data_IF_088257195745
#
_entry.id   IF_088257195745
#
_cell.length_a   1.000
_cell.length_b   1.000
_cell.length_c   1.000
_cell.angle_alpha   90.00
_cell.angle_beta   90.00
_cell.angle_gamma   90.00
#
_symmetry.space_group_name_H-M   'P 1'
#
loop_
_entity.id
_entity.type
_entity.pdbx_description
1 polymer ?
#
# COMPACT_ATOMS: atom_id res chain seq x y z
N UNK A 1 -22.51 -3.58 -24.74
CA UNK A 1 -21.97 -2.44 -23.97
C UNK A 1 -20.97 -2.73 -23.13
N UNK A 2 -20.14 -2.29 -22.28
CA UNK A 2 -18.90 -3.00 -21.46
C UNK A 2 -19.27 -2.13 -19.56
N UNK A 3 -19.39 -3.53 -18.75
CA UNK A 3 -19.89 -3.39 -17.54
C UNK A 3 -19.02 -2.52 -16.72
N UNK A 4 -17.71 -2.17 -17.34
CA UNK A 4 -16.92 -1.04 -16.14
C UNK A 4 -17.53 0.56 -17.23
N UNK A 5 -17.15 1.36 -16.66
CA UNK A 5 -17.51 2.70 -16.99
C UNK A 5 -16.02 2.81 -18.04
N UNK A 6 -16.84 4.03 -19.39
CA UNK A 6 -15.56 4.08 -20.40
C UNK A 6 -14.56 4.98 -19.62
N UNK A 7 -14.43 5.23 -18.57
CA UNK A 7 -13.16 5.71 -17.98
C UNK A 7 -12.25 5.43 -17.19
N UNK A 8 -13.13 3.86 -16.88
CA UNK A 8 -12.77 3.24 -15.94
C UNK A 8 -10.91 3.12 -15.68
N UNK A 9 -10.06 3.44 -14.76
CA UNK A 9 -9.06 3.83 -14.53
C UNK A 9 -8.00 2.24 -14.98
N UNK A 10 -7.72 2.08 -16.11
CA UNK A 10 -6.70 0.58 -15.73
C UNK A 10 -5.03 0.84 -15.85
N UNK A 11 -4.38 0.19 -14.94
CA UNK A 11 -2.82 0.73 -14.83
C UNK A 11 -2.07 -0.11 -13.56
N UNK A 12 -1.37 0.30 -13.37
CA UNK A 12 -0.20 -0.18 -12.41
C UNK A 12 0.52 0.23 -11.18
N UNK A 13 0.51 -0.08 -10.33
CA UNK A 13 1.00 0.19 -8.71
C UNK A 13 2.32 -0.55 -8.38
N UNK A 14 2.68 0.68 -8.29
CA UNK A 14 4.45 0.66 -7.30
C UNK A 14 4.73 1.27 -6.32
N UNK A 15 5.92 1.50 -5.63
CA UNK A 15 5.95 2.13 -4.77
C UNK A 15 7.49 2.51 -5.19
N UNK A 16 7.91 4.14 -4.69
CA UNK A 16 9.53 4.38 -4.80
C UNK A 16 10.48 3.86 -4.35
N UNK A 17 10.65 3.23 -2.97
CA UNK A 17 10.97 3.05 -2.15
C UNK A 17 11.81 1.08 -3.06
N UNK A 18 10.65 0.82 -3.88
CA UNK A 18 10.82 -0.66 -4.48
C UNK A 18 11.44 -0.75 -5.91
N UNK A 19 11.25 -0.03 -6.44
CA UNK A 19 11.58 0.45 -7.87
C UNK A 19 12.72 1.21 -8.39
N UNK A 20 12.33 2.58 -7.79
CA UNK A 20 13.30 3.81 -8.24
C UNK A 20 14.97 3.50 -8.08
N UNK A 21 15.49 3.42 -7.07
CA UNK A 21 16.64 3.49 -6.79
C UNK A 21 17.04 4.70 -6.79
N UNK A 22 18.64 4.87 -7.35
CA UNK A 22 19.33 5.94 -7.03
C UNK A 22 19.56 6.57 -5.69
N UNK A 23 19.10 5.93 -4.48
CA UNK A 23 18.82 6.16 -3.60
C UNK A 23 19.28 7.84 -2.42
N UNK A 24 20.63 7.55 -3.15
CA UNK A 24 20.99 8.97 -2.30
C UNK A 24 21.62 10.25 -3.47
N UNK A 25 20.84 9.58 -5.01
CA UNK A 25 21.00 10.71 -5.70
C UNK A 25 19.87 11.79 -5.28
N UNK A 26 20.48 12.84 -5.88
CA UNK A 26 19.49 14.68 -6.29
C UNK A 26 19.28 14.75 -4.66
N UNK A 27 19.97 14.62 -4.03
CA UNK A 27 19.93 15.10 -2.13
C UNK A 27 18.96 14.01 -1.78
N UNK A 28 18.09 13.22 -1.98
CA UNK A 28 17.63 11.90 -1.64
C UNK A 28 18.40 11.55 -0.18
N UNK A 29 17.26 11.96 0.78
CA UNK A 29 17.76 11.49 2.69
C UNK A 29 17.94 10.12 2.50
N UNK A 30 17.92 9.14 3.65
CA UNK A 30 17.74 7.98 3.80
C UNK A 30 16.56 7.33 4.28
N UNK A 31 15.86 6.42 3.86
CA UNK A 31 14.55 6.51 4.39
C UNK A 31 14.59 4.86 4.87
N UNK A 32 13.24 4.83 6.02
CA UNK A 32 13.93 3.10 6.52
C UNK A 32 13.81 1.96 5.65
N UNK A 33 13.65 2.21 4.06
CA UNK A 33 13.47 1.21 3.60
C UNK A 33 15.03 1.10 3.28
N UNK A 34 15.70 2.03 3.50
CA UNK A 34 17.59 2.01 3.17
C UNK A 34 17.91 1.25 4.39
N UNK A 35 17.21 1.13 4.80
CA UNK A 35 18.32 0.35 6.54
C UNK A 35 17.70 -0.92 6.42
N UNK A 36 16.64 -2.11 5.51
CA UNK A 36 16.38 -2.81 5.58
C UNK A 36 17.23 -3.80 4.65
N UNK A 37 17.77 -4.70 5.00
CA UNK A 37 18.76 -5.58 4.48
C UNK A 37 17.57 -6.49 3.21
N UNK A 38 18.02 -7.36 2.58
CA UNK A 38 17.01 -8.64 1.74
C UNK A 38 16.83 -9.30 2.97
N UNK A 39 15.85 -10.30 2.77
CA UNK A 39 15.81 -11.22 3.83
C UNK A 39 15.25 -12.79 2.54
N UNK A 40 14.27 -13.46 3.24
CA UNK A 40 13.79 -14.74 2.10
C UNK A 40 11.82 -15.16 2.86
N UNK A 41 11.99 -16.06 2.19
CA UNK A 41 10.57 -16.73 2.48
C UNK A 41 10.95 -17.30 4.18
N UNK A 42 10.29 -17.57 5.16
CA UNK A 42 10.55 -17.56 6.31
C UNK A 42 12.01 -16.99 7.10
N UNK A 43 12.45 -16.21 6.68
CA UNK A 43 13.67 -15.26 6.83
C UNK A 43 13.38 -13.41 6.88
N UNK A 44 13.04 -13.06 8.20
CA UNK A 44 12.45 -11.80 8.07
C UNK A 44 13.73 -10.92 7.74
N UNK A 45 13.32 -9.29 6.79
CA UNK A 45 14.24 -8.39 6.43
C UNK A 45 14.76 -8.20 8.01
N UNK A 46 16.28 -7.70 7.90
CA UNK A 46 16.85 -7.25 9.11
C UNK A 46 16.82 -5.42 9.30
N UNK A 47 16.06 -5.18 9.81
CA UNK A 47 15.90 -3.22 10.57
C UNK A 47 17.27 -3.05 11.14
N UNK A 48 18.38 -2.57 10.18
CA UNK A 48 19.73 -2.17 10.92
C UNK A 48 19.66 -0.42 11.54
N UNK A 49 20.71 -0.30 11.96
CA UNK A 49 21.25 0.99 12.83
C UNK A 49 22.23 1.87 11.78
N UNK A 50 21.18 2.56 10.85
CA UNK A 50 21.82 3.31 9.38
C UNK A 50 22.04 2.23 8.15
N UNK A 51 22.90 2.35 7.16
CA UNK A 51 23.27 1.71 6.82
C UNK A 51 24.61 1.31 7.49
N UNK A 52 24.71 -0.07 6.87
CA UNK A 52 26.10 -0.61 7.38
C UNK A 52 26.97 -1.37 6.27
N UNK A 53 28.06 -1.32 6.48
CA UNK A 53 29.32 -2.14 5.01
C UNK A 53 28.94 -3.05 4.98
N UNK A 54 29.03 -3.82 4.01
CA UNK A 54 29.07 -5.78 4.12
C UNK A 54 27.69 -6.21 3.40
N UNK A 55 25.87 -5.51 4.29
CA UNK A 55 25.24 -5.75 4.26
C UNK A 55 24.46 -5.52 2.65
N UNK A 56 23.63 -6.28 2.47
CA UNK A 56 22.51 -6.24 0.95
C UNK A 56 21.51 -5.13 1.37
N UNK A 57 21.55 -4.84 1.01
CA UNK A 57 20.43 -3.62 0.93
C UNK A 57 19.56 -3.05 -0.62
N UNK A 58 18.38 -4.34 -0.64
CA UNK A 58 18.19 -4.25 -2.39
C UNK A 58 17.41 -2.53 -2.96
N UNK A 59 17.27 -1.93 -2.03
CA UNK A 59 16.14 -0.92 -2.37
C UNK A 59 16.81 0.03 -2.66
N UNK A 60 18.34 0.07 -2.47
CA UNK A 60 19.19 1.16 -3.04
C UNK A 60 19.70 1.49 -4.03
N UNK A 61 19.48 0.14 -5.16
CA UNK A 61 19.87 0.30 -6.61
C UNK A 61 18.35 -0.18 -7.27
N UNK A 62 17.57 -1.24 -6.28
CA UNK A 62 16.01 -1.42 -6.51
C UNK A 62 15.88 -1.93 -8.29
N UNK A 63 15.48 -1.42 -9.03
CA UNK A 63 15.46 -1.71 -10.57
C UNK A 63 16.04 -0.79 -11.64
N UNK A 64 16.79 0.36 -10.73
CA UNK A 64 16.89 1.79 -11.57
C UNK A 64 15.93 2.74 -12.11
N UNK A 65 14.52 2.53 -11.51
CA UNK A 65 14.03 3.43 -12.31
C UNK A 65 13.95 4.66 -11.98
N UNK A 66 14.80 4.80 -11.34
CA UNK A 66 15.10 6.76 -11.16
C UNK A 66 15.85 7.58 -12.80
N UNK A 67 16.48 6.17 -12.94
CA UNK A 67 17.13 6.72 -14.45
C UNK A 67 16.77 6.08 -15.89
N UNK A 68 15.75 5.13 -15.79
CA UNK A 68 14.97 3.91 -16.68
C UNK A 68 13.52 4.61 -16.59
N UNK A 69 12.81 5.52 -16.00
CA UNK A 69 11.61 5.67 -16.16
C UNK A 69 11.00 6.29 -17.50
N UNK A 70 12.12 6.99 -18.32
CA UNK A 70 11.22 7.26 -19.81
C UNK A 70 10.96 6.22 -20.56
N UNK A 71 11.94 5.20 -20.69
CA UNK A 71 11.59 3.91 -21.22
C UNK A 71 10.56 3.06 -20.75
N UNK A 72 11.03 3.03 -19.15
CA UNK A 72 9.65 2.35 -18.58
C UNK A 72 8.22 3.18 -18.70
N UNK A 73 7.88 4.18 -18.50
CA UNK A 73 6.16 5.14 -18.82
C UNK A 73 6.39 4.51 -20.63
N UNK A 74 7.21 4.56 -21.53
CA UNK A 74 6.68 3.85 -22.84
C UNK A 74 6.36 2.49 -22.74
N UNK A 75 6.86 1.91 -22.18
CA UNK A 75 6.18 0.30 -22.14
C UNK A 75 4.79 0.59 -21.51
N UNK A 76 4.60 1.13 -20.47
CA UNK A 76 3.25 1.63 -19.55
C UNK A 76 2.09 1.76 -20.46
N UNK A 77 2.25 2.81 -21.70
CA UNK A 77 2.12 3.55 -22.74
C UNK A 77 1.74 1.93 -23.89
N UNK A 78 2.69 1.90 -23.87
CA UNK A 78 2.57 0.33 -25.30
C UNK A 78 1.73 -0.72 -24.55
N UNK A 79 1.65 -0.89 -22.94
CA UNK A 79 0.69 -1.76 -22.52
C UNK A 79 -0.83 -1.48 -22.42
N UNK A 80 -1.00 0.05 -22.67
CA UNK A 80 -2.21 0.61 -22.83
C UNK A 80 -2.80 1.23 -21.56
N UNK A 81 -1.80 1.34 -19.78
CA UNK A 81 -2.28 2.06 -18.98
C UNK A 81 -2.94 3.32 -19.38
N UNK A 82 -3.85 3.93 -18.68
CA UNK A 82 -4.58 4.90 -18.73
C UNK A 82 -4.42 6.08 -17.47
N UNK A 83 -3.77 5.00 -16.16
CA UNK A 83 -3.32 5.32 -15.21
C UNK A 83 -2.27 4.67 -14.43
N UNK A 84 -1.09 5.58 -13.77
CA UNK A 84 0.06 4.89 -13.22
C UNK A 84 0.24 5.35 -11.76
N UNK A 85 -0.08 4.30 -10.61
CA UNK A 85 0.24 4.36 -9.09
C UNK A 85 1.38 4.28 -8.73
N UNK A 86 1.90 5.13 -7.66
CA UNK A 86 3.22 5.39 -7.63
C UNK A 86 3.38 5.81 -6.47
N UNK A 87 4.38 6.30 -5.34
CA UNK A 87 4.54 7.20 -4.44
C UNK A 87 5.83 8.20 -4.79
N UNK A 88 5.05 9.44 -4.26
CA UNK A 88 6.23 10.45 -4.15
C UNK A 88 7.31 9.98 -3.09
N UNK A 89 8.42 9.81 -2.91
CA UNK A 89 9.61 9.53 -2.19
C UNK A 89 9.58 10.66 -1.08
N UNK A 90 8.93 10.30 0.31
CA UNK A 90 9.19 11.54 1.15
C UNK A 90 10.82 12.31 1.66
N UNK A 91 11.54 11.42 1.43
CA UNK A 91 13.08 11.47 1.41
C UNK A 91 13.27 11.93 0.51
N UNK A 92 13.04 12.09 -1.01
CA UNK A 92 13.50 13.08 -2.01
C UNK A 92 12.83 14.44 -2.27
N UNK A 93 11.96 14.63 -1.27
CA UNK A 93 11.16 16.22 -0.82
C UNK A 93 11.94 16.70 0.65
N UNK A 94 11.83 16.35 1.31
CA UNK A 94 12.02 16.11 3.08
C UNK A 94 13.56 14.96 3.13
N UNK A 95 14.74 15.30 2.66
CA UNK A 95 15.41 14.29 3.00
C UNK A 95 15.61 13.68 4.69
N UNK A 96 15.75 14.87 5.26
CA UNK A 96 15.47 14.55 7.16
C UNK A 96 14.32 14.62 7.47
N UNK A 97 13.55 15.11 6.91
CA UNK A 97 12.07 15.37 7.01
C UNK A 97 11.77 16.78 8.08
N UNK A 98 12.45 17.02 8.70
CA UNK A 98 12.26 18.34 9.20
C UNK A 98 12.88 19.48 8.65
N UNK A 99 13.36 19.56 7.92
CA UNK A 99 14.01 20.93 6.80
C UNK A 99 13.29 22.05 6.64
N UNK A 100 13.35 23.34 6.73
CA UNK A 100 12.67 24.36 6.51
C UNK A 100 12.14 24.15 4.99
N UNK A 101 12.76 23.76 3.98
CA UNK A 101 12.30 24.21 2.39
C UNK A 101 12.58 22.92 2.14
N UNK A 102 11.34 22.50 0.35
CA UNK A 102 12.02 21.06 0.27
C UNK A 102 12.96 21.13 -0.95
N UNK A 103 13.50 19.86 -0.99
CA UNK A 103 14.57 19.83 -2.25
C UNK A 103 13.59 19.87 -3.39
N UNK A 104 14.40 21.23 -4.12
CA UNK A 104 13.63 21.41 -5.95
C UNK A 104 14.50 20.05 -6.66
N UNK A 105 15.52 19.54 -6.47
CA UNK A 105 16.17 18.39 -7.21
C UNK A 105 15.12 16.96 -6.58
N UNK A 106 14.19 16.51 -5.39
CA UNK A 106 13.16 15.79 -5.69
C UNK A 106 12.01 16.25 -6.21
N UNK A 107 11.60 17.53 -6.00
CA UNK A 107 10.26 17.67 -7.00
C UNK A 107 10.37 17.85 -8.16
N UNK A 108 11.66 17.93 -9.07
CA UNK A 108 11.86 18.22 -10.62
C UNK A 108 12.01 16.73 -11.19
N UNK A 109 12.41 15.70 -10.09
CA UNK A 109 12.42 14.70 -10.85
C UNK A 109 10.98 13.72 -10.55
N UNK A 110 9.60 14.42 -10.28
CA UNK A 110 8.39 14.16 -9.64
C UNK A 110 7.76 14.70 -11.06
N UNK A 111 8.16 16.31 -11.47
CA UNK A 111 7.85 16.85 -12.36
C UNK A 111 8.03 16.03 -13.91
N UNK A 112 9.37 15.73 -13.73
CA UNK A 112 9.21 15.10 -14.75
C UNK A 112 8.87 13.64 -15.14
N UNK A 113 8.52 13.03 -14.32
CA UNK A 113 8.08 11.60 -14.02
C UNK A 113 6.17 11.92 -14.57
N UNK A 114 5.95 12.92 -14.26
CA UNK A 114 4.44 13.36 -14.10
C UNK A 114 4.33 13.54 -15.46
N UNK A 115 5.07 14.13 -16.15
CA UNK A 115 4.79 14.78 -17.41
C UNK A 115 5.31 13.79 -18.69
N UNK A 116 6.11 13.05 -18.48
CA UNK A 116 6.24 11.65 -19.00
C UNK A 116 5.28 10.93 -19.08
N UNK A 117 4.35 10.52 -17.90
CA UNK A 117 3.14 9.70 -18.04
C UNK A 117 1.83 10.55 -18.60
N UNK A 118 1.70 11.96 -18.27
CA UNK A 118 0.65 12.70 -19.00
C UNK A 118 0.73 12.95 -20.24
N UNK A 119 2.33 13.21 -20.86
CA UNK A 119 2.35 12.73 -22.56
C UNK A 119 1.89 11.80 -23.31
N UNK A 120 1.88 10.36 -22.51
CA UNK A 120 0.91 9.40 -23.10
C UNK A 120 -0.66 9.04 -22.47
N UNK A 121 -0.57 10.23 -22.18
CA UNK A 121 -2.32 10.09 -20.84
C UNK A 121 -2.05 9.42 -20.26
N UNK A 122 -1.69 8.88 -19.60
CA UNK A 122 -1.28 8.37 -18.13
C UNK A 122 -1.59 9.01 -17.32
N UNK A 123 -2.76 9.13 -16.51
CA UNK A 123 -2.98 9.74 -14.81
C UNK A 123 -2.18 9.12 -14.04
N UNK A 124 -1.44 10.25 -13.16
CA UNK A 124 -0.36 9.57 -11.84
C UNK A 124 -1.78 9.42 -10.74
N UNK A 125 -1.60 8.62 -9.83
CA UNK A 125 -2.29 8.08 -8.70
C UNK A 125 -1.32 8.07 -7.83
N UNK A 126 -1.17 8.81 -6.77
CA UNK A 126 0.18 9.22 -5.65
C UNK A 126 -0.05 8.91 -4.40
N UNK A 127 0.42 8.39 -4.25
CA UNK A 127 0.71 7.95 -2.72
C UNK A 127 1.48 8.49 -1.94
N UNK A 128 1.58 9.18 -0.45
CA UNK A 128 2.05 10.37 0.06
C UNK A 128 3.19 9.45 1.07
N UNK A 129 2.65 8.90 1.68
CA UNK A 129 3.68 7.78 2.59
C UNK A 129 2.99 6.40 2.30
N UNK A 130 4.41 5.93 1.65
CA UNK A 130 4.30 4.54 1.36
C UNK A 130 6.11 3.40 1.72
N UNK A 131 5.51 3.40 3.50
CA UNK A 131 6.84 2.60 3.92
C UNK A 131 8.47 3.51 3.80
N UNK A 132 8.19 4.17 3.27
CA UNK A 132 9.39 5.16 3.09
C UNK A 132 9.89 6.27 3.82
N UNK A 133 9.68 6.55 4.73
CA UNK A 133 9.48 7.89 5.12
C UNK A 133 11.01 8.12 6.11
N UNK A 134 11.91 9.29 6.38
CA UNK A 134 13.00 9.65 6.38
C UNK A 134 13.64 9.08 7.56
N UNK A 135 14.58 7.98 7.52
CA UNK A 135 14.93 8.11 8.77
C UNK A 135 16.01 8.23 9.96
N UNK A 136 15.61 9.93 9.54
CA UNK A 136 15.97 10.89 10.58
C UNK A 136 15.05 11.29 11.87
N UNK A 137 13.83 10.83 10.59
CA UNK A 137 12.87 11.38 11.60
C UNK A 137 12.09 9.76 12.72
N UNK A 138 13.01 8.81 12.32
CA UNK A 138 12.90 7.88 13.08
C UNK A 138 14.05 7.65 14.38
N UNK A 139 15.12 8.41 13.75
CA UNK A 139 16.27 8.38 15.01
C UNK A 139 16.30 9.40 15.62
N UNK A 140 15.40 11.37 15.66
CA UNK A 140 15.89 11.66 16.01
C UNK A 140 14.45 12.07 16.73
N UNK A 141 13.37 11.80 16.20
CA UNK A 141 12.34 12.09 17.11
C UNK A 141 11.34 10.86 17.05
N UNK A 142 12.05 9.50 17.55
CA UNK A 142 11.03 8.22 17.10
C UNK A 142 10.22 7.72 16.46
N UNK A 143 10.25 8.24 15.01
CA UNK A 143 8.88 8.29 14.01
C UNK A 143 7.54 8.48 14.50
N UNK A 144 6.57 8.16 14.45
CA UNK A 144 5.08 8.77 14.78
C UNK A 144 4.77 7.94 16.05
N UNK A 145 5.87 7.82 17.02
CA UNK A 145 5.70 8.16 18.47
C UNK A 145 5.72 9.66 18.95
N UNK A 146 5.98 10.89 17.89
CA UNK A 146 5.74 12.23 18.17
C UNK A 146 4.90 12.58 17.59
N UNK A 147 4.50 13.23 18.42
CA UNK A 147 2.76 14.58 17.80
C UNK A 147 3.65 15.25 16.59
N UNK A 148 4.90 15.70 16.82
CA UNK A 148 5.63 16.23 15.79
C UNK A 148 5.29 16.50 14.38
N UNK A 149 5.21 14.71 14.00
CA UNK A 149 5.60 14.17 12.53
C UNK A 149 4.32 14.42 12.18
N UNK A 150 2.91 15.15 12.65
CA UNK A 150 1.51 15.91 12.43
C UNK A 150 2.15 16.30 11.69
N UNK A 151 2.92 17.60 11.94
CA UNK A 151 3.32 18.92 11.51
C UNK A 151 4.51 18.81 10.02
N UNK A 152 5.36 17.40 9.98
CA UNK A 152 6.20 17.41 9.25
C UNK A 152 5.56 16.68 8.13
N UNK A 153 4.49 15.48 8.17
CA UNK A 153 3.31 14.45 6.97
C UNK A 153 2.72 16.06 6.36
N UNK A 154 2.34 17.33 7.34
CA UNK A 154 1.34 18.07 6.35
C UNK A 154 2.00 18.75 5.94
N UNK A 155 3.05 19.18 6.09
CA UNK A 155 4.09 19.90 4.94
C UNK A 155 4.73 19.19 4.01
N UNK A 156 4.84 18.32 4.08
CA UNK A 156 5.54 17.28 2.95
C UNK A 156 3.74 17.21 2.00
N UNK A 157 3.41 16.77 2.39
CA UNK A 157 1.72 16.84 2.00
C UNK A 157 1.39 18.24 0.75
N UNK A 158 1.40 19.33 1.80
CA UNK A 158 1.11 20.57 1.43
C UNK A 158 2.08 21.10 0.43
N UNK A 159 3.30 20.70 0.40
CA UNK A 159 4.20 20.98 -0.70
C UNK A 159 3.99 20.26 -1.94
N UNK A 160 3.61 18.71 -2.28
CA UNK A 160 3.37 18.31 -3.24
C UNK A 160 2.16 18.63 -3.87
N UNK A 161 0.88 18.70 -2.62
CA UNK A 161 -0.06 19.43 -3.46
C UNK A 161 -0.06 20.63 -4.20
N UNK A 162 1.00 21.75 -3.54
CA UNK A 162 1.52 22.92 -4.24
C UNK A 162 1.69 22.76 -5.29
N UNK A 163 2.66 21.98 -5.60
CA UNK A 163 3.69 21.49 -6.95
C UNK A 163 2.59 20.83 -8.21
N UNK A 164 2.12 19.85 -7.88
CA UNK A 164 1.65 19.06 -8.82
C UNK A 164 -0.14 19.15 -8.56
N UNK A 165 -0.76 20.00 -8.47
CA UNK A 165 -1.84 20.42 -8.50
C UNK A 165 -2.52 20.48 -9.88
N UNK A 166 -1.89 20.82 -10.65
CA UNK A 166 -2.03 20.77 -12.22
C UNK A 166 -2.27 19.54 -12.74
N UNK A 167 -1.15 18.45 -12.13
CA UNK A 167 -0.88 17.20 -12.72
C UNK A 167 -1.11 16.24 -12.45
N UNK A 168 -1.65 16.10 -10.74
CA UNK A 168 -2.21 15.23 -10.59
C UNK A 168 -3.63 14.92 -9.72
N UNK A 169 -4.57 14.06 -10.23
CA UNK A 169 -6.37 14.35 -9.19
C UNK A 169 -6.04 13.58 -8.09
N UNK A 170 -5.56 12.02 -7.82
CA UNK A 170 -5.68 10.89 -7.27
C UNK A 170 -4.52 11.04 -6.01
N UNK A 171 -4.89 11.28 -4.97
CA UNK A 171 -4.16 11.05 -4.07
C UNK A 171 -4.48 9.83 -2.83
N UNK A 172 -3.60 9.59 -2.23
CA UNK A 172 -3.68 8.78 -1.49
C UNK A 172 -2.63 8.73 0.13
N UNK A 173 -3.26 8.88 1.43
CA UNK A 173 -2.32 9.16 2.73
C UNK A 173 -1.52 8.56 2.71
N UNK A 174 -1.52 7.39 3.37
CA UNK A 174 -0.72 6.66 4.11
C UNK A 174 -1.44 5.24 3.09
N UNK A 175 -0.09 4.37 3.18
CA UNK A 175 -0.45 3.21 2.37
C UNK A 175 -0.13 2.38 3.75
N UNK A 176 -1.27 1.40 3.37
CA UNK A 176 -1.89 0.42 3.92
C UNK A 176 -1.46 0.92 5.91
N UNK A 177 -2.43 2.19 6.03
CA UNK A 177 -2.28 2.27 7.26
C UNK A 177 -2.62 1.29 8.62
N UNK A 178 -3.24 0.38 8.42
CA UNK A 178 -3.91 -0.57 9.15
C UNK A 178 -3.10 -1.94 8.93
N UNK A 179 -1.83 -2.26 8.56
CA UNK A 179 -0.98 -3.18 8.62
C UNK A 179 -0.30 -3.23 9.95
N UNK A 180 0.24 -2.07 10.47
CA UNK A 180 0.58 -1.88 12.02
C UNK A 180 -0.34 -2.90 13.17
N UNK A 181 -1.74 -3.01 12.63
CA UNK A 181 -2.76 -3.72 13.70
C UNK A 181 -2.01 -5.11 13.83
N UNK A 182 -1.08 -5.88 13.12
CA UNK A 182 -0.03 -6.05 13.58
C UNK A 182 1.17 -6.08 14.04
N UNK A 183 0.79 -5.53 15.34
CA UNK A 183 2.30 -4.63 16.54
C UNK A 183 2.97 -5.93 16.78
N UNK A 184 2.82 -7.11 16.78
CA UNK A 184 3.40 -8.26 17.20
C UNK A 184 4.61 -8.78 16.73
N UNK A 185 4.94 -8.30 15.33
CA UNK A 185 6.01 -7.97 14.24
C UNK A 185 6.75 -6.60 14.52
N UNK A 186 7.63 -6.81 13.73
CA UNK A 186 8.15 -5.07 13.65
C UNK A 186 8.45 -4.26 12.19
N UNK A 187 7.88 -5.25 11.25
CA UNK A 187 7.92 -4.96 9.96
C UNK A 187 6.65 -3.95 9.74
N UNK A 188 5.52 -3.99 10.18
CA UNK A 188 4.46 -3.19 10.16
C UNK A 188 4.78 -2.07 10.76
N UNK A 189 5.21 -1.90 12.17
CA UNK A 189 5.04 -0.56 12.91
C UNK A 189 6.57 -0.17 12.33
N UNK A 190 7.42 -0.74 12.05
CA UNK A 190 8.62 -0.30 11.59
C UNK A 190 8.08 0.84 10.04
N UNK A 191 7.15 -0.02 9.05
CA UNK A 191 7.41 0.64 7.45
C UNK A 191 6.48 1.40 7.65
N UNK A 192 5.02 1.14 8.25
CA UNK A 192 3.90 2.19 8.21
C UNK A 192 4.43 3.81 9.50
N UNK A 193 5.20 3.17 10.47
CA UNK A 193 5.19 4.79 11.05
C UNK A 193 6.53 4.48 12.19
N UNK A 194 7.54 4.57 11.26
CA UNK A 194 8.75 4.24 11.86
C UNK A 194 9.48 3.82 13.56
N UNK A 195 8.30 3.07 13.56
CA UNK A 195 8.77 2.48 14.71
C UNK A 195 9.71 1.42 15.37
N UNK A 196 10.74 1.37 15.67
CA UNK A 196 11.71 0.19 16.14
C UNK A 196 11.46 0.62 17.58
N UNK A 197 10.63 -0.55 18.22
CA UNK A 197 10.57 -1.12 19.96
C UNK A 197 11.77 -0.91 20.64
N UNK A 198 12.06 -1.47 21.77
CA UNK A 198 12.71 -1.04 22.89
C UNK A 198 12.07 -2.61 23.63
N UNK A 199 12.99 -3.18 24.43
CA UNK A 199 12.31 -4.12 25.34
C UNK A 199 11.48 -3.42 26.50
N UNK A 200 10.40 -4.38 26.33
CA UNK A 200 9.37 -3.85 27.93
C UNK A 200 8.40 -2.89 27.50
N UNK A 201 8.49 -2.23 25.91
CA UNK A 201 7.30 -1.82 25.60
C UNK A 201 6.06 -2.48 25.35
N UNK A 202 5.38 -1.51 25.76
CA UNK A 202 4.01 -1.46 25.48
C UNK A 202 3.78 -1.68 23.53
N UNK A 203 3.99 -2.44 23.10
CA UNK A 203 3.63 -2.28 21.73
C UNK A 203 2.61 -1.96 20.99
N UNK A 204 1.27 -2.40 21.62
CA UNK A 204 0.37 -2.31 21.13
C UNK A 204 -0.10 -0.52 21.69
N UNK A 205 -0.05 -0.41 22.89
CA UNK A 205 -0.74 1.08 23.15
C UNK A 205 0.29 1.98 22.12
N UNK A 206 1.60 1.70 21.90
CA UNK A 206 2.62 2.74 20.94
C UNK A 206 1.78 2.63 19.79
N UNK A 207 1.72 1.36 19.05
CA UNK A 207 0.86 1.43 17.45
C UNK A 207 -0.34 1.97 17.55
N UNK A 208 -1.28 2.09 18.82
CA UNK A 208 -2.33 2.91 18.70
C UNK A 208 -2.02 4.67 18.42
N UNK A 209 -1.14 5.05 19.48
CA UNK A 209 -0.96 6.52 19.46
C UNK A 209 -0.32 7.01 18.21
N UNK A 210 0.54 6.07 17.27
CA UNK A 210 1.28 6.47 15.98
C UNK A 210 0.14 6.50 14.98
N UNK A 211 -0.94 5.33 15.11
CA UNK A 211 -1.90 5.59 14.03
C UNK A 211 -3.02 6.46 14.53
N UNK A 212 -3.32 7.14 15.41
CA UNK A 212 -4.00 8.50 16.35
C UNK A 212 -3.51 9.65 15.67
N UNK A 213 -1.80 9.66 15.65
CA UNK A 213 -1.05 11.12 14.82
C UNK A 213 -1.00 11.05 13.35
N UNK A 214 -1.14 9.82 12.66
CA UNK A 214 -0.91 9.50 11.15
C UNK A 214 -2.97 9.84 10.73
N UNK A 215 -3.79 9.19 11.22
CA UNK A 215 -5.37 9.49 10.66
C UNK A 215 -4.91 10.90 11.07
N UNK A 216 -5.09 11.68 12.29
CA UNK A 216 -4.90 13.23 12.02
C UNK A 216 -4.06 14.35 11.24
N UNK A 217 -2.75 13.60 11.22
CA UNK A 217 -1.93 13.87 9.44
C UNK A 217 -2.91 13.67 8.66
N UNK A 218 -3.58 12.86 8.02
CA UNK A 218 -4.02 12.42 7.09
C UNK A 218 -5.19 13.71 7.00
N UNK A 219 -6.05 13.87 8.28
CA UNK A 219 -7.35 14.28 8.26
C UNK A 219 -6.46 15.96 7.85
N UNK A 220 -5.70 16.27 8.17
CA UNK A 220 -4.96 18.03 7.73
C UNK A 220 -4.70 17.83 6.70
N UNK A 221 -4.34 16.50 5.87
CA UNK A 221 -3.39 16.53 4.26
C UNK A 221 -4.82 16.97 3.63
N UNK A 222 -5.75 16.09 3.84
CA UNK A 222 -7.19 15.77 3.18
C UNK A 222 -7.82 17.17 2.93
N UNK A 223 -7.75 18.13 4.12
CA UNK A 223 -8.57 19.53 4.46
C UNK A 223 -7.01 20.56 3.40
N UNK A 224 -5.84 20.00 3.42
CA UNK A 224 -4.88 21.28 2.93
C UNK A 224 -4.80 21.23 0.87
N UNK A 225 -5.20 19.70 1.09
CA UNK A 225 -5.27 19.55 -0.40
C UNK A 225 -6.81 19.97 -1.10
N UNK A 226 -8.02 19.85 -0.49
CA UNK A 226 -8.64 20.72 -1.24
C UNK A 226 -8.86 22.18 -0.99
N UNK A 227 -8.00 22.65 -0.20
CA UNK A 227 -8.00 24.11 0.05
C UNK A 227 -7.01 24.22 -1.23
N UNK A 228 -6.21 24.02 -1.30
CA UNK A 228 -5.25 23.71 -2.45
C UNK A 228 -6.10 23.83 -4.07
N UNK A 229 -6.90 22.80 -4.41
CA UNK A 229 -6.86 22.45 -5.55
C UNK A 229 -8.49 21.42 -4.93
N UNK A 230 -9.76 21.88 -4.99
CA UNK A 230 -11.21 21.08 -4.53
C UNK A 230 -11.48 20.23 -5.58
N UNK A 231 -10.46 19.92 -6.90
CA UNK A 231 -11.16 18.95 -7.68
C UNK A 231 -10.25 17.79 -7.23
N UNK A 232 -9.07 17.62 -5.99
CA UNK A 232 -8.38 16.26 -6.07
C UNK A 232 -9.46 15.63 -5.62
N UNK A 233 -9.10 14.25 -5.85
CA UNK A 233 -9.35 12.73 -5.14
C UNK A 233 -8.47 12.28 -4.28
N UNK A 234 -8.85 12.49 -2.99
CA UNK A 234 -8.06 12.30 -1.77
C UNK A 234 -8.29 10.81 -0.78
N UNK A 235 -8.03 9.94 -1.45
CA UNK A 235 -8.47 8.29 -0.59
C UNK A 235 -7.70 8.11 0.33
N UNK A 236 -8.20 7.14 1.09
CA UNK A 236 -7.41 6.55 2.58
C UNK A 236 -7.18 5.18 1.56
N UNK A 237 -5.73 4.29 2.32
CA UNK A 237 -5.68 2.79 1.76
C UNK A 237 -5.37 2.24 2.92
N UNK A 238 -6.09 1.01 2.22
CA UNK A 238 -6.37 -0.09 3.46
C UNK A 238 -6.30 -1.52 3.02
N UNK A 239 -5.22 -1.83 3.34
CA UNK A 239 -5.25 -3.33 3.17
C UNK A 239 -6.07 -4.79 3.91
N UNK A 240 -6.76 -4.91 2.75
CA UNK A 240 -8.00 -5.51 3.20
C UNK A 240 -7.84 -7.01 2.86
N UNK A 241 -7.92 -7.58 3.92
CA UNK A 241 -7.24 -8.84 4.37
C UNK A 241 -9.00 -9.36 5.12
N UNK A 242 -9.85 -9.88 4.30
CA UNK A 242 -11.14 -10.32 4.98
C UNK A 242 -10.83 -11.44 5.55
N UNK A 243 -11.62 -11.24 6.94
CA UNK A 243 -11.41 -12.50 8.09
C UNK A 243 -12.29 -13.24 8.33
N UNK A 244 -12.35 -14.02 7.58
CA UNK A 244 -13.71 -15.45 7.54
C UNK A 244 -13.85 -16.05 8.88
N UNK A 245 -14.97 -16.06 9.44
CA UNK A 245 -14.97 -17.25 10.28
C UNK A 245 -14.95 -18.23 9.75
N UNK A 246 -13.80 -19.78 10.55
CA UNK A 246 -13.80 -20.17 10.35
C UNK A 246 -14.83 -21.53 10.20
N UNK A 247 -16.21 -21.49 10.64
CA UNK A 247 -17.23 -22.32 11.01
C UNK A 247 -18.57 -21.42 11.33
N UNK A 248 -19.72 -21.80 11.23
CA UNK A 248 -20.86 -20.94 11.62
C UNK A 248 -20.61 -21.31 12.96
N UNK A 249 -19.83 -22.05 14.02
CA UNK A 249 -19.87 -21.37 15.58
C UNK A 249 -20.25 -20.29 15.91
N UNK A 250 -20.94 -19.67 16.62
CA UNK A 250 -21.62 -18.01 16.97
C UNK A 250 -20.11 -17.48 17.62
N UNK A 251 -19.33 -18.47 18.45
CA UNK A 251 -17.70 -18.00 18.92
C UNK A 251 -16.85 -17.35 17.60
N UNK A 252 -16.76 -18.41 16.23
CA UNK A 252 -16.39 -17.87 15.66
C UNK A 252 -16.39 -17.02 14.64
N UNK A 253 -17.93 -16.89 14.34
CA UNK A 253 -18.39 -15.50 14.03
C UNK A 253 -17.93 -13.97 15.01
N UNK A 254 -18.07 -14.32 16.29
CA UNK A 254 -17.99 -12.93 17.01
C UNK A 254 -16.04 -12.83 17.12
N UNK A 255 -15.58 -14.13 17.01
CA UNK A 255 -14.20 -13.66 16.62
C UNK A 255 -14.11 -12.74 15.20
N UNK A 256 -14.69 -13.31 14.76
CA UNK A 256 -14.24 -12.63 13.03
C UNK A 256 -14.78 -11.24 12.90
N UNK A 257 -16.14 -10.78 13.78
CA UNK A 257 -16.34 -9.62 13.94
C UNK A 257 -15.53 -8.88 14.38
N UNK A 258 -15.19 -9.40 15.91
CA UNK A 258 -13.70 -8.65 16.51
C UNK A 258 -12.48 -8.39 15.72
N UNK A 259 -12.47 -9.31 15.36
CA UNK A 259 -10.88 -9.22 14.55
C UNK A 259 -11.15 -8.29 13.05
N UNK A 260 -12.45 -7.96 12.36
CA UNK A 260 -12.60 -6.82 11.74
C UNK A 260 -12.56 -5.55 12.14
N UNK A 261 -13.02 -5.47 12.79
CA UNK A 261 -13.01 -4.10 13.80
C UNK A 261 -11.71 -4.01 14.27
N UNK A 262 -11.11 -4.79 14.96
CA UNK A 262 -9.33 -4.38 15.14
C UNK A 262 -8.91 -4.03 13.98
N UNK A 263 -8.94 -4.44 12.78
CA UNK A 263 -8.02 -4.39 12.01
C UNK A 263 -8.58 -3.22 11.07
N UNK A 264 -9.95 -2.95 10.71
CA UNK A 264 -10.55 -1.96 9.67
C UNK A 264 -11.06 -0.37 10.61
N UNK A 265 -10.49 -0.58 11.70
CA UNK A 265 -11.14 1.19 12.56
C UNK A 265 -10.55 2.28 12.10
N UNK A 266 -9.69 1.93 11.58
CA UNK A 266 -8.67 2.46 10.54
C UNK A 266 -9.58 3.49 9.70
N UNK A 267 -10.34 2.67 8.69
CA UNK A 267 -11.06 3.13 7.41
C UNK A 267 -12.39 3.69 8.39
N UNK A 268 -13.02 3.58 9.62
CA UNK A 268 -14.39 4.27 10.30
C UNK A 268 -13.91 5.33 10.64
N UNK A 269 -12.48 5.83 10.97
CA UNK A 269 -12.36 7.04 11.49
C UNK A 269 -11.77 7.94 9.70
N UNK A 270 -11.08 7.06 8.83
CA UNK A 270 -10.97 8.11 7.49
C UNK A 270 -12.20 8.74 7.37
N UNK A 271 -13.36 7.57 6.94
CA UNK A 271 -14.38 8.10 6.19
C UNK A 271 -15.50 8.40 7.28
N UNK A 272 -15.72 8.22 8.30
CA UNK A 272 -16.75 8.96 9.60
C UNK A 272 -16.26 10.00 10.36
N UNK A 273 -14.77 10.49 10.32
CA UNK A 273 -14.00 11.48 10.76
C UNK A 273 -13.86 11.58 12.66
N UNK A 274 -15.10 10.20 13.00
CA UNK A 274 -14.55 9.71 14.40
C UNK A 274 -14.37 8.14 15.06
N UNK A 275 -13.75 8.31 16.23
CA UNK A 275 -13.15 6.59 16.55
C UNK A 275 -14.69 6.21 17.09
N UNK A 276 -14.77 4.82 16.61
CA UNK A 276 -16.17 3.87 16.74
C UNK A 276 -16.17 3.56 18.09
N UNK A 277 -17.26 3.60 18.89
CA UNK A 277 -17.38 3.10 20.55
C UNK A 277 -16.70 2.21 20.98
N UNK A 278 -16.81 0.98 19.99
CA UNK A 278 -15.98 -0.37 19.56
C UNK A 278 -14.37 -0.07 20.02
N UNK A 279 -13.79 0.89 19.35
CA UNK A 279 -12.44 1.26 20.01
C UNK A 279 -11.77 1.70 21.12
N UNK A 280 -13.52 3.20 21.61
CA UNK A 280 -12.78 3.72 22.79
C UNK A 280 -13.04 2.84 23.72
N UNK A 281 -13.79 2.08 23.80
CA UNK A 281 -14.40 1.03 24.88
C UNK A 281 -13.03 -0.24 24.70
N UNK A 282 -12.53 -0.28 23.86
CA UNK A 282 -11.32 -1.26 23.59
C UNK A 282 -10.04 -0.54 24.38
N UNK A 283 -9.80 0.73 24.07
CA UNK A 283 -8.37 1.66 24.56
C UNK A 283 -8.62 1.73 26.41
N UNK A 284 -10.10 2.02 26.90
CA UNK A 284 -10.15 1.94 28.03
C UNK A 284 -10.20 1.10 28.52
N UNK A 285 -10.46 -0.57 28.19
CA UNK A 285 -10.48 -1.41 28.68
C UNK A 285 -8.71 -2.18 28.66
N UNK A 286 -8.23 -1.28 28.00
CA UNK A 286 -6.63 -1.67 28.16
C UNK A 286 -5.72 -0.71 28.69
N UNK A 287 -6.41 0.34 29.11
CA UNK A 287 -5.89 1.59 29.90
C UNK A 287 -4.94 2.46 29.25
N UNK A 288 -5.01 2.43 27.83
CA UNK A 288 -4.61 3.21 26.98
C UNK A 288 -4.57 4.36 26.84
N UNK A 289 -4.35 5.38 28.08
CA UNK A 289 -4.19 6.61 27.84
C UNK A 289 -3.45 7.19 26.44
N UNK A 290 -4.02 7.94 25.28
CA UNK A 290 -3.08 7.95 24.17
C UNK A 290 -3.66 10.08 24.39
N UNK A 291 -2.45 10.26 24.01
CA UNK A 291 -2.44 11.54 23.36
C UNK A 291 -3.32 12.08 22.32
N UNK A 292 -4.74 12.29 22.53
CA UNK A 292 -5.78 12.64 22.18
C UNK A 292 -6.78 14.07 22.13
N UNK A 293 -6.00 15.27 21.22
CA UNK A 293 -6.77 16.83 21.47
C UNK A 293 -7.75 16.98 21.21
N UNK A 294 -8.79 17.89 21.86
CA UNK A 294 -9.75 18.42 21.31
C UNK A 294 -9.80 18.46 19.59
N UNK A 295 -8.32 19.61 19.21
CA UNK A 295 -8.37 19.84 17.75
C UNK A 295 -8.19 18.75 17.19
N UNK A 296 -7.38 17.64 17.34
CA UNK A 296 -7.19 15.98 16.81
C UNK A 296 -8.64 15.57 16.73
N UNK A 297 -9.22 15.57 16.79
CA UNK A 297 -11.07 14.65 16.85
C UNK A 297 -11.57 16.08 16.22
N UNK A 298 -11.58 17.58 15.74
CA UNK A 298 -12.04 18.60 14.82
C UNK A 298 -11.34 18.20 13.51
N UNK A 299 -10.12 18.17 13.62
CA UNK A 299 -9.34 17.52 11.99
C UNK A 299 -9.67 16.65 11.74
N UNK A 300 -10.15 15.27 12.42
CA UNK A 300 -10.63 13.98 11.95
C UNK A 300 -11.75 14.61 11.00
N UNK A 301 -12.99 15.30 11.93
CA UNK A 301 -13.94 15.56 11.86
C UNK A 301 -14.11 16.12 10.40
N UNK A 302 -13.26 17.06 9.76
CA UNK A 302 -13.18 17.90 8.85
C UNK A 302 -12.46 17.15 7.42
N UNK A 303 -11.41 16.44 8.04
CA UNK A 303 -10.93 15.85 7.01
C UNK A 303 -10.90 14.23 6.61
N UNK A 304 -12.07 13.77 6.12
CA UNK A 304 -12.39 12.79 6.40
C UNK A 304 -12.11 12.58 4.06
N UNK A 305 -11.96 11.06 4.01
CA UNK A 305 -11.48 10.83 2.75
C UNK A 305 -12.70 10.75 1.53
N UNK A 306 -12.34 11.24 -0.01
CA UNK A 306 -13.20 11.37 -0.64
C UNK A 306 -13.48 9.38 -1.40
N UNK A 307 -12.49 8.69 -1.14
CA UNK A 307 -12.72 7.02 -1.61
C UNK A 307 -11.94 6.08 -0.70
N UNK A 308 -12.04 5.11 -0.51
CA UNK A 308 -11.53 3.81 -0.11
C UNK A 308 -10.46 3.24 -1.52
N UNK A 309 -9.07 3.42 -1.24
CA UNK A 309 -8.01 2.62 -2.16
C UNK A 309 -7.51 1.71 -1.40
N UNK A 310 -7.81 0.72 -1.68
CA UNK A 310 -7.59 -0.71 -0.93
C UNK A 310 -6.74 -1.64 -1.66
N UNK A 311 -5.76 -2.15 -1.32
CA UNK A 311 -5.21 -3.74 -1.76
C UNK A 311 -5.82 -4.74 -1.46
N UNK A 312 -5.54 -5.78 -2.27
CA UNK A 312 -6.52 -7.11 -1.76
C UNK A 312 -5.35 -8.56 -2.72
N UNK A 313 -5.02 -9.32 -2.01
CA UNK A 313 -4.28 -10.42 -2.72
C UNK A 313 -4.81 -11.49 -1.39
N UNK A 314 -5.49 -12.19 -0.45
CA UNK A 314 -6.09 -13.13 0.46
C UNK A 314 -7.04 -12.96 0.88
N UNK A 315 -7.73 -13.63 1.83
CA UNK A 315 -8.75 -13.71 3.19
C UNK A 315 -7.52 -14.59 3.65
N UNK A 316 -7.97 -14.55 5.03
CA UNK A 316 -8.00 -15.10 6.26
C UNK A 316 -9.05 -15.55 6.75
N UNK A 317 -8.69 -17.40 7.73
CA UNK A 317 -9.81 -17.57 8.55
C UNK A 317 -9.48 -17.38 10.13
N UNK A 318 -10.68 -17.00 11.02
CA UNK A 318 -10.21 -17.25 12.11
C UNK A 318 -10.77 -18.01 12.94
N UNK A 319 -10.83 -18.56 13.98
CA UNK A 319 -11.22 -19.63 15.08
C UNK A 319 -10.87 -19.19 16.29
N UNK A 320 -12.15 -19.13 16.98
CA UNK A 320 -12.08 -18.91 18.46
C UNK A 320 -10.96 -19.80 19.56
N UNK A 321 -10.28 -19.77 20.11
CA UNK A 321 -9.90 -20.10 21.08
C UNK A 321 -9.90 -19.98 22.68
N UNK A 322 -11.34 -19.81 22.97
CA UNK A 322 -11.65 -19.54 24.47
C UNK A 322 -11.19 -18.35 24.67
N UNK A 323 -11.19 -17.45 24.32
CA UNK A 323 -10.81 -15.75 24.29
C UNK A 323 -11.61 -15.01 25.59
N UNK A 324 -12.63 -15.88 25.90
CA UNK A 324 -13.73 -15.16 27.07
C UNK A 324 -14.06 -13.89 26.28
N UNK A 325 -14.99 -13.28 27.24
CA UNK A 325 -16.24 -12.44 26.64
C UNK A 325 -15.40 -11.27 25.96
N UNK A 326 -13.73 -11.25 26.12
CA UNK A 326 -13.23 -9.98 25.40
C UNK A 326 -13.25 -9.83 23.88
N UNK A 327 -13.06 -11.08 23.28
CA UNK A 327 -12.72 -11.77 21.97
C UNK A 327 -11.79 -11.09 21.56
N UNK A 328 -10.62 -10.73 22.24
CA UNK A 328 -9.20 -9.85 21.73
C UNK A 328 -8.76 -10.59 20.57
N UNK A 329 -8.53 -10.26 19.54
CA UNK A 329 -7.60 -10.40 18.19
C UNK A 329 -6.23 -10.35 18.41
N UNK A 330 -5.55 -11.25 17.77
CA UNK A 330 -4.07 -11.23 17.94
C UNK A 330 -3.72 -12.08 16.69
N UNK A 331 -3.48 -11.44 15.49
CA UNK A 331 -3.13 -11.72 14.18
C UNK A 331 -2.46 -12.89 14.05
N UNK A 332 -1.13 -13.28 14.95
CA UNK A 332 0.06 -14.06 15.09
C UNK A 332 -0.19 -15.61 15.34
N UNK A 333 -1.92 -15.69 16.05
CA UNK A 333 -2.23 -16.73 16.98
C UNK A 333 -3.66 -17.10 16.67
N UNK A 334 -4.01 -16.40 16.03
CA UNK A 334 -5.43 -17.00 15.89
C UNK A 334 -6.47 -16.87 14.44
N UNK A 335 -5.43 -16.71 14.02
CA UNK A 335 -5.77 -16.92 12.51
C UNK A 335 -5.45 -18.60 12.20
N UNK A 336 -6.36 -19.42 11.36
CA UNK A 336 -6.39 -20.62 10.90
C UNK A 336 -6.19 -20.94 9.23
N UNK A 337 -5.51 -21.52 8.47
CA UNK A 337 -5.55 -21.92 7.13
C UNK A 337 -7.00 -22.22 6.61
N UNK A 338 -7.60 -21.90 5.34
CA UNK A 338 -8.90 -21.83 4.97
C UNK A 338 -8.62 -23.28 4.29
N UNK A 339 -9.60 -24.31 4.58
CA UNK A 339 -9.21 -25.38 4.17
C UNK A 339 -9.93 -25.88 2.36
N UNK A 340 -10.60 -24.65 1.80
CA UNK A 340 -11.27 -24.67 0.82
C UNK A 340 -10.59 -24.13 -0.73
N UNK A 341 -9.50 -23.25 -0.19
CA UNK A 341 -8.77 -22.67 -1.47
C UNK A 341 -7.21 -23.08 -0.97
N UNK A 342 -6.41 -22.30 -2.48
CA UNK A 342 -4.98 -22.53 -2.49
C UNK A 342 -4.23 -21.44 -2.05
N UNK A 343 -3.19 -21.84 -2.06
CA UNK A 343 -1.83 -20.69 -1.57
C UNK A 343 -0.90 -20.77 -2.56
N UNK A 344 -0.52 -19.25 -2.84
CA UNK A 344 0.77 -18.97 -3.46
C UNK A 344 2.15 -20.01 -2.98
N UNK A 345 3.36 -19.78 -3.51
CA UNK A 345 4.59 -20.26 -2.89
C UNK A 345 5.08 -19.95 -1.32
N UNK A 346 4.66 -18.81 -1.41
CA UNK A 346 4.80 -17.73 0.24
C UNK A 346 3.84 -17.62 0.97
N UNK A 347 2.89 -18.80 0.93
CA UNK A 347 1.63 -19.29 1.67
C UNK A 347 0.34 -18.14 2.05
N UNK A 348 0.46 -16.89 0.67
CA UNK A 348 -0.75 -16.28 0.55
C UNK A 348 -1.93 -17.29 0.00
N UNK A 349 -3.20 -16.38 0.65
CA UNK A 349 -4.15 -17.47 0.13
C UNK A 349 -4.82 -16.86 -0.80
N UNK A 350 -5.26 -17.97 -2.17
CA UNK A 350 -6.17 -17.27 -3.25
C UNK A 350 -7.25 -17.35 -3.20
N UNK A 351 -7.66 -16.43 -3.12
CA UNK A 351 -9.52 -16.38 -2.83
C UNK A 351 -9.67 -15.04 -3.53
N UNK A 352 -10.49 -15.23 -5.13
CA UNK A 352 -10.60 -14.14 -5.74
C UNK A 352 -11.89 -13.44 -5.18
N UNK A 353 -12.60 -14.68 -4.69
CA UNK A 353 -14.65 -14.17 -4.22
C UNK A 353 -14.38 -13.31 -2.76
N UNK A 354 -13.34 -13.27 -2.26
CA UNK A 354 -13.17 -12.35 -1.04
C UNK A 354 -12.89 -11.00 -1.60
N UNK A 355 -12.40 -10.83 -2.56
CA UNK A 355 -12.16 -9.38 -3.49
C UNK A 355 -13.55 -8.66 -3.65
N UNK A 356 -14.37 -9.78 -4.39
CA UNK A 356 -16.08 -9.56 -4.50
C UNK A 356 -16.85 -9.15 -2.97
N UNK A 357 -16.68 -9.70 -1.77
CA UNK A 357 -16.58 -9.71 -0.50
C UNK A 357 -16.32 -8.43 0.32
N UNK A 358 -15.10 -8.31 -0.07
CA UNK A 358 -14.40 -7.30 0.28
C UNK A 358 -14.73 -5.31 -0.38
N UNK A 359 -15.42 -5.57 -1.61
CA UNK A 359 -15.78 -4.71 -2.29
C UNK A 359 -17.41 -3.79 -1.40
N UNK A 360 -18.22 -5.57 -1.52
CA UNK A 360 -19.58 -5.31 -0.63
C UNK A 360 -19.58 -4.62 0.89
N UNK A 361 -18.08 -5.71 1.54
CA UNK A 361 -17.91 -5.09 2.74
C UNK A 361 -17.78 -3.41 2.90
N UNK A 362 -16.51 -2.91 2.29
CA UNK A 362 -16.33 -1.58 2.21
C UNK A 362 -17.66 -0.71 1.49
N UNK A 363 -18.36 -0.82 0.28
CA UNK A 363 -19.71 -0.17 0.41
C UNK A 363 -21.25 -0.22 0.99
N UNK A 364 -21.20 -1.05 1.54
CA UNK A 364 -22.68 -1.41 2.05
C UNK A 364 -21.88 -0.38 3.94
N UNK A 365 -20.96 -0.92 4.28
CA UNK A 365 -20.41 0.21 5.62
C UNK A 365 -20.37 1.73 5.12
N UNK A 366 -19.63 1.86 4.13
CA UNK A 366 -19.01 3.19 3.71
C UNK A 366 -19.88 4.43 2.74
N UNK A 367 -20.46 3.66 1.29
CA UNK A 367 -20.98 4.21 0.85
C UNK A 367 -20.39 5.15 -0.19
N UNK A 368 -19.17 4.87 0.09
CA UNK A 368 -17.72 5.48 -0.74
C UNK A 368 -17.37 5.02 -2.21
N UNK A 369 -16.95 5.61 -2.78
CA UNK A 369 -16.30 4.91 -3.99
C UNK A 369 -14.96 4.09 -3.84
N UNK A 370 -14.67 2.81 -4.31
CA UNK A 370 -13.67 2.48 -4.12
C UNK A 370 -12.53 2.16 -5.33
N UNK A 371 -11.14 2.40 -4.76
CA UNK A 371 -9.94 1.93 -5.74
C UNK A 371 -9.46 0.67 -5.44
N UNK A 372 -9.40 -0.38 -6.38
CA UNK A 372 -8.08 -1.22 -6.58
C UNK A 372 -7.03 -0.85 -6.20
N UNK A 373 -6.50 -0.47 -5.23
CA UNK A 373 -4.90 0.29 -6.00
C UNK A 373 -3.78 -0.89 -5.86
N UNK A 374 -3.90 -2.20 -5.37
CA UNK A 374 -3.08 -3.17 -5.60
C UNK A 374 -4.01 -4.45 -6.12
N UNK A 375 -3.78 -5.61 -6.35
CA UNK A 375 -3.76 -6.92 -6.51
C UNK A 375 -2.60 -7.23 -7.71
N UNK A 376 -2.59 -8.62 -6.51
CA UNK A 376 -0.77 -9.25 -7.29
C UNK A 376 -0.86 -10.45 -7.13
N UNK A 377 0.29 -11.12 -8.12
CA UNK A 377 0.45 -13.03 -7.86
C UNK A 377 2.01 -12.73 -7.48
N UNK A 378 2.73 -12.84 -6.49
CA UNK A 378 4.03 -12.90 -6.58
C UNK A 378 4.43 -14.34 -6.55
N UNK A 379 5.33 -15.19 -7.47
CA UNK A 379 5.32 -16.08 -7.87
C UNK A 379 6.90 -16.08 -8.35
N UNK A 380 7.87 -17.33 -8.50
CA UNK A 380 9.06 -17.28 -8.86
C UNK A 380 8.54 -17.25 -10.86
N UNK A 381 9.06 -16.54 -11.28
CA UNK A 381 9.61 -16.66 -12.64
C UNK A 381 10.35 -17.55 -13.05
N UNK A 382 10.21 -18.57 -14.22
CA UNK A 382 11.26 -19.31 -14.82
C UNK A 382 11.32 -18.81 -16.49
N UNK A 383 12.99 -18.61 -16.91
CA UNK A 383 13.45 -17.84 -17.95
C UNK A 383 12.97 -19.22 -19.16
N UNK A 384 12.30 -19.16 -20.44
CA UNK A 384 12.26 -19.82 -21.62
C UNK A 384 13.20 -19.44 -22.13
N UNK A 385 13.88 -20.99 -23.10
CA UNK A 385 15.26 -20.76 -23.61
C UNK A 385 15.22 -19.73 -24.55
N UNK A 386 14.09 -18.72 -24.99
CA UNK A 386 13.84 -17.44 -26.16
C UNK A 386 14.73 -16.02 -24.92
N UNK A 387 14.27 -16.25 -23.94
CA UNK A 387 14.76 -15.41 -22.86
C UNK A 387 12.77 -14.48 -22.42
N UNK A 388 11.96 -15.33 -22.51
CA UNK A 388 10.25 -14.86 -22.61
C UNK A 388 10.05 -15.62 -20.59
N UNK A 389 8.99 -15.06 -20.19
CA UNK A 389 8.40 -15.38 -19.08
C UNK A 389 6.96 -15.88 -19.90
N UNK A 390 6.24 -17.75 -19.71
CA UNK A 390 5.21 -17.85 -19.21
C UNK A 390 4.28 -17.98 -18.71
N UNK A 391 4.14 -17.03 -18.22
CA UNK A 391 3.62 -16.98 -16.79
C UNK A 391 1.96 -16.81 -16.88
N UNK A 392 1.39 -18.36 -17.17
CA UNK A 392 0.01 -18.67 -16.87
C UNK A 392 -0.50 -18.21 -15.88
N UNK A 393 -0.02 -18.92 -14.81
CA UNK A 393 -0.38 -18.63 -13.50
C UNK A 393 -0.87 -17.19 -13.32
N UNK A 394 0.12 -16.67 -13.28
CA UNK A 394 -0.19 -15.09 -13.28
C UNK A 394 -1.55 -14.04 -13.89
N UNK A 395 -1.59 -14.65 -15.19
CA UNK A 395 -2.60 -14.57 -15.51
C UNK A 395 -4.15 -15.04 -14.92
N UNK A 396 -4.05 -16.08 -15.04
CA UNK A 396 -5.02 -17.13 -14.20
C UNK A 396 -5.40 -16.75 -12.60
N UNK A 397 -4.40 -15.94 -12.08
CA UNK A 397 -5.31 -15.35 -10.61
C UNK A 397 -5.77 -13.91 -10.95
N UNK A 398 -4.94 -13.01 -12.02
CA UNK A 398 -5.40 -11.98 -12.11
C UNK A 398 -6.74 -11.77 -12.95
N UNK A 399 -6.87 -12.88 -13.55
CA UNK A 399 -8.51 -13.04 -14.20
C UNK A 399 -9.77 -13.66 -13.58
N UNK A 400 -9.14 -14.54 -12.39
CA UNK A 400 -10.12 -14.43 -11.29
C UNK A 400 -10.86 -13.25 -10.47
N UNK A 401 -9.88 -12.49 -10.40
CA UNK A 401 -10.15 -11.09 -9.62
C UNK A 401 -11.03 -10.48 -10.34
N UNK A 402 -10.85 -9.97 -11.30
CA UNK A 402 -11.10 -9.24 -12.34
C UNK A 402 -12.32 -9.83 -12.51
N UNK A 403 -13.08 -10.95 -12.60
CA UNK A 403 -14.55 -11.46 -13.32
C UNK A 403 -14.80 -11.18 -11.64
N UNK A 404 -14.58 -11.31 -10.63
CA UNK A 404 -15.06 -10.78 -9.14
C UNK A 404 -15.18 -9.13 -9.19
N UNK A 405 -14.40 -8.71 -9.43
CA UNK A 405 -14.17 -7.06 -9.85
C UNK A 405 -15.56 -6.71 -10.43
N UNK A 406 -15.40 -7.05 -11.35
CA UNK A 406 -16.67 -7.04 -12.72
C UNK A 406 -18.30 -7.14 -12.59
N UNK A 407 -18.14 -8.41 -11.73
CA UNK A 407 -19.45 -8.70 -10.78
C UNK A 407 -20.13 -8.39 -9.83
N UNK A 408 -19.04 -7.55 -8.95
CA UNK A 408 -19.15 -6.41 -8.11
C UNK A 408 -19.78 -5.33 -8.45
N UNK A 409 -19.12 -4.67 -9.56
CA UNK A 409 -19.96 -3.26 -10.09
C UNK A 409 -21.09 -4.10 -10.64
N UNK A 410 -21.18 -4.81 -11.78
CA UNK A 410 -22.71 -5.24 -12.33
C UNK A 410 -23.88 -6.14 -11.37
N UNK A 411 -23.54 -6.65 -10.60
CA UNK A 411 -24.60 -7.45 -9.75
C UNK A 411 -24.99 -6.33 -8.72
N UNK A 412 -23.85 -5.86 -7.91
CA UNK A 412 -23.66 -5.68 -6.33
C UNK A 412 -23.80 -4.01 -6.84
N UNK A 413 -23.25 -3.39 -7.96
CA UNK A 413 -23.74 -1.81 -7.85
C UNK A 413 -22.88 -0.78 -7.28
N UNK A 414 -21.91 -1.99 -7.42
CA UNK A 414 -20.16 -1.06 -6.24
C UNK A 414 -19.63 0.21 -7.02
N UNK A 415 -19.39 1.95 -7.00
CA UNK A 415 -19.42 2.36 -7.26
C UNK A 415 -17.74 1.93 -7.46
N UNK A 416 -16.91 1.31 -8.87
CA UNK A 416 -15.00 1.54 -9.01
C UNK A 416 -14.67 2.19 -9.62
N UNK A 417 -13.59 3.07 -9.39
CA UNK A 417 -12.60 3.97 -9.87
C UNK A 417 -11.62 3.42 -10.94
N UNK A 418 -11.11 2.17 -10.33
CA UNK A 418 -9.99 1.74 -10.95
C UNK A 418 -9.54 0.62 -10.65
N UNK A 419 -8.57 -0.08 -11.53
CA UNK A 419 -7.65 -1.25 -11.08
C UNK A 419 -6.33 -1.13 -11.43
N UNK A 420 -5.43 -1.40 -10.45
CA UNK A 420 -3.88 -1.33 -10.72
C UNK A 420 -3.31 -2.09 -9.91
N UNK A 421 -2.76 -3.60 -11.13
CA UNK A 421 -1.54 -4.18 -10.65
C UNK A 421 -1.01 -4.36 -9.60
N UNK A 422 -0.31 -4.70 -8.71
CA UNK A 422 0.72 -4.56 -8.37
C UNK A 422 1.89 -4.73 -8.66
N UNK A 423 3.29 -4.47 -8.97
CA UNK A 423 4.83 -4.62 -9.19
C UNK A 423 4.09 -4.66 -10.89
N UNK A 424 3.35 -4.90 -11.48
CA UNK A 424 3.64 -5.01 -12.74
C UNK A 424 4.19 -4.97 -13.34
N UNK A 425 5.45 -3.82 -13.16
CA UNK A 425 6.99 -4.07 -13.53
C UNK A 425 7.50 -4.87 -12.36
N UNK A 426 8.46 -5.81 -12.48
CA UNK A 426 9.80 -6.55 -11.19
C UNK A 426 10.13 -5.58 -10.77
N UNK A 427 10.23 -5.63 -9.18
CA UNK A 427 10.48 -4.75 -8.17
C UNK A 427 10.82 -5.54 -7.01
N UNK A 428 11.59 -4.90 -5.93
CA UNK A 428 12.22 -5.56 -4.60
C UNK A 428 10.99 -5.55 -3.82
N UNK A 429 10.83 -6.73 -3.86
CA UNK A 429 9.61 -6.99 -2.47
C UNK A 429 9.60 -6.31 -1.06
N UNK A 430 8.33 -6.11 -1.04
CA UNK A 430 8.64 -5.28 0.29
C UNK A 430 8.89 -6.34 1.69
N UNK A 431 8.15 -7.31 2.46
CA UNK A 431 7.96 -8.19 2.96
C UNK A 431 9.30 -8.54 3.07
N UNK A 432 9.78 -9.70 2.04
CA UNK A 432 11.05 -10.18 1.67
C UNK A 432 12.28 -9.20 1.12
N UNK A 433 12.06 -8.22 0.92
CA UNK A 433 13.13 -7.52 0.05
C UNK A 433 14.06 -8.39 -1.47
N UNK A 434 12.89 -9.46 -1.74
CA UNK A 434 13.39 -10.29 -2.95
C UNK A 434 12.95 -9.59 -4.57
N UNK A 435 13.79 -9.90 -5.26
CA UNK A 435 13.85 -9.85 -6.87
C UNK A 435 13.06 -11.06 -7.38
N UNK A 436 13.24 -11.93 -6.96
CA UNK A 436 12.76 -13.42 -7.16
C UNK A 436 11.51 -13.61 -7.22
N UNK A 437 10.64 -13.20 -6.17
CA UNK A 437 8.90 -13.15 -5.64
C UNK A 437 8.65 -11.87 -6.81
N UNK A 438 8.25 -12.12 -7.79
CA UNK A 438 8.03 -11.65 -9.22
C UNK A 438 6.42 -11.33 -9.26
N UNK A 439 6.15 -10.03 -9.30
CA UNK A 439 4.89 -9.39 -9.61
C UNK A 439 4.53 -9.25 -11.14
N UNK A 440 5.40 -8.44 -11.67
CA UNK A 440 5.17 -7.77 -13.39
C UNK A 440 4.64 -8.52 -14.30
N UNK A 441 4.14 -7.88 -15.25
CA UNK A 441 4.18 -8.38 -16.81
C UNK A 441 4.99 -7.64 -17.50
N UNK A 442 6.25 -7.18 -16.81
CA UNK A 442 7.40 -6.53 -17.55
C UNK A 442 8.60 -7.36 -16.66
N UNK A 443 9.14 -8.13 -17.24
CA UNK A 443 9.99 -8.84 -16.38
C UNK A 443 11.63 -7.74 -16.38
N UNK A 444 12.08 -7.73 -15.24
CA UNK A 444 13.38 -7.35 -15.12
C UNK A 444 14.67 -8.18 -14.73
N UNK A 445 15.57 -8.34 -15.26
CA UNK A 445 16.66 -9.00 -15.16
C UNK A 445 18.13 -8.47 -14.36
N UNK A 446 17.44 -8.91 -12.60
CA UNK A 446 18.12 -8.70 -11.60
C UNK A 446 17.62 -9.96 -10.79
N UNK A 447 18.52 -10.04 -9.63
CA UNK A 447 18.39 -11.23 -8.77
C UNK A 447 18.50 -11.09 -7.37
N UNK A 448 18.09 -11.81 -6.36
CA UNK A 448 18.45 -11.17 -5.41
C UNK A 448 19.89 -10.82 -4.07
N UNK A 449 20.64 -11.36 -5.32
CA UNK A 449 22.45 -10.67 -5.10
C UNK A 449 22.79 -9.81 -5.76
N UNK A 450 21.69 -9.35 -6.58
CA UNK A 450 22.00 -7.93 -7.17
C UNK A 450 22.07 -7.75 -8.47
N UNK A 451 22.42 -9.14 -9.51
CA UNK A 451 23.14 -9.28 -10.56
C UNK A 451 22.30 -9.27 -11.17
N UNK A 452 22.46 -9.29 -12.24
CA UNK A 452 21.60 -8.68 -13.62
C UNK A 452 21.83 -7.67 -14.48
N UNK A 453 21.05 -7.45 -16.21
CA UNK A 453 21.42 -6.46 -16.73
C UNK A 453 20.33 -5.00 -16.62
N UNK A 454 19.52 -5.74 -15.58
CA UNK A 454 18.49 -4.75 -15.36
C UNK A 454 17.99 -4.55 -16.76
N UNK A 455 17.68 -5.04 -18.00
CA UNK A 455 17.26 -5.21 -18.74
C UNK A 455 15.27 -5.38 -18.92
N UNK A 456 14.69 -4.43 -19.67
CA UNK A 456 13.19 -5.25 -19.33
C UNK A 456 12.54 -5.91 -20.44
N UNK A 457 11.77 -7.21 -20.20
CA UNK A 457 11.24 -7.49 -21.63
C UNK A 457 9.65 -8.09 -21.28
N UNK A 458 9.47 -8.29 -21.80
CA UNK A 458 7.78 -8.22 -22.00
C UNK A 458 7.58 -9.73 -21.58
N UNK A 459 6.38 -10.08 -20.94
CA UNK A 459 5.77 -11.34 -19.96
C UNK A 459 4.89 -11.54 -21.00
N UNK A 460 4.36 -13.28 -20.64
CA UNK A 460 3.52 -13.63 -21.55
C UNK A 460 1.67 -12.91 -21.15
N UNK A 461 1.79 -12.20 -19.91
CA UNK A 461 0.77 -11.02 -19.38
C UNK A 461 0.73 -9.93 -19.98
N UNK A 462 2.18 -9.62 -20.84
CA UNK A 462 2.06 -8.09 -21.13
C UNK A 462 0.85 -7.98 -21.95
N UNK A 463 0.92 -8.96 -22.98
CA UNK A 463 0.06 -8.98 -24.12
C UNK A 463 -1.38 -9.20 -23.80
N UNK A 464 -1.76 -10.00 -22.56
CA UNK A 464 -2.91 -10.29 -21.95
C UNK A 464 -3.76 -9.18 -21.79
N UNK A 465 -2.86 -8.53 -20.71
CA UNK A 465 -3.31 -7.74 -19.49
C UNK A 465 -3.60 -6.04 -20.56
N UNK A 466 -2.74 -5.97 -21.96
CA UNK A 466 -3.03 -5.18 -23.34
C UNK A 466 -4.47 -5.25 -23.37
N UNK A 467 -4.59 -6.95 -23.85
CA UNK A 467 -5.82 -7.00 -24.26
C UNK A 467 -7.06 -6.60 -23.50
N UNK A 468 -7.32 -7.06 -22.08
CA UNK A 468 -7.72 -6.62 -21.08
C UNK A 468 -8.20 -5.09 -20.99
N UNK A 469 -6.99 -4.24 -21.50
CA UNK A 469 -7.72 -2.96 -21.23
C UNK A 469 -8.32 -2.13 -22.47
N UNK A 470 -8.20 -2.67 -23.49
CA UNK A 470 -8.29 -2.86 -25.17
C UNK A 470 -9.89 -2.93 -25.12
N UNK A 471 -10.25 -3.66 -24.57
CA UNK A 471 -11.73 -4.87 -24.19
C UNK A 471 -12.59 -4.21 -22.99
N UNK A 472 -12.05 -3.44 -22.41
CA UNK A 472 -12.55 -2.95 -21.27
C UNK A 472 -12.63 -3.54 -20.09
N UNK A 473 -11.79 -4.54 -19.85
CA UNK A 473 -12.74 -6.26 -19.10
C UNK A 473 -13.21 -6.84 -19.92
N UNK A 474 -13.75 -6.91 -20.84
CA UNK A 474 -14.02 -8.02 -21.94
C UNK A 474 -13.52 -9.19 -21.82
N UNK A 475 -12.70 -9.24 -22.48
CA UNK A 475 -11.99 -10.24 -23.19
C UNK A 475 -10.32 -10.60 -21.66
N UNK A 476 -10.84 -11.66 -21.09
CA UNK A 476 -9.73 -11.97 -20.33
C UNK A 476 -9.11 -13.60 -20.58
#
# INVERSE_FOLDING_TARGET
MSILRENFLWGGAVAAHQLEGGWDQGGKGVSVADVMTVGAHGVPRRITDGVLQGENYPNHEAIDFYHHYKEDVKLFADLGLNCFRTSIAWTRIFPNGDEAEPNEEGLQFYDDLFDECLKYGIEPVITLSHFEMPYHLVTEYGGWRNRKMIDFFAKFARVCFERYKDKVTYWMTFNEINNQANYAEDFAPFTNSGIKYQEGEDREKIMYQAAHYELVASAQAVKIGHEINPDFQIGCMIAMCPIYPYSCDPKDMMMSVSAMQKRYWFTDVHVRGHYPSFIENYLARKGFDLDMTEQDLTDLTHGCVDYIGFSYYMSFAIKDHDKGPAFDYDESKDLVKNPYVEASDWGWQIDPLGLRYAMNWFNERYELPLFIVENGFGAIDELEADGTVNDQYRIDYLKAHIEMMKEAVEFDGIPLIGYTPWGFIDLVSAGTGEMKKRYGFIYVDKDNEGQGTLKRSKKKSFDWYQQVIKSNGEEL
#
